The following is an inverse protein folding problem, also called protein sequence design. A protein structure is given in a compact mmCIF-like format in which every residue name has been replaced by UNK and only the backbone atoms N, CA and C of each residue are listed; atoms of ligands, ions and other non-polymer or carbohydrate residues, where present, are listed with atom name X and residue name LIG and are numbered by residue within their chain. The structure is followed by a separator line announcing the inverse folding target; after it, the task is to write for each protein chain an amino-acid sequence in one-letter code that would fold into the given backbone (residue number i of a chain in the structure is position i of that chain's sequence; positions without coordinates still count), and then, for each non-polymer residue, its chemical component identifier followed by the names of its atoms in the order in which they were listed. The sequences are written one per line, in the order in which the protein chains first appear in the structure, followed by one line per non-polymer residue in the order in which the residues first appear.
data_IF_547855136332
#
_entry.id   IF_547855136332
#
_cell.length_a   1.000
_cell.length_b   1.000
_cell.length_c   1.000
_cell.angle_alpha   90.00
_cell.angle_beta   90.00
_cell.angle_gamma   90.00
#
_symmetry.space_group_name_H-M   'P 1'
#
loop_
_entity.id
_entity.type
_entity.pdbx_description
1 polymer ?
#
# COMPACT_ATOMS: atom_id res chain seq x y z
N UNK A 1 -107.90 40.04 31.47
CA UNK A 1 -108.56 40.74 30.62
C UNK A 1 -109.76 40.28 31.63
N UNK A 2 -110.31 41.56 32.40
CA UNK A 2 -111.06 42.00 33.30
C UNK A 2 -112.56 42.70 33.16
N UNK A 3 -113.39 41.96 33.85
CA UNK A 3 -115.15 42.72 33.54
C UNK A 3 -115.41 42.87 34.83
N UNK A 4 -115.85 44.31 34.96
CA UNK A 4 -115.89 45.08 35.53
C UNK A 4 -117.88 45.10 35.73
N UNK A 5 -117.82 45.39 37.23
CA UNK A 5 -119.81 45.48 37.35
C UNK A 5 -119.71 46.29 38.41
N UNK A 6 -121.02 46.93 38.15
CA UNK A 6 -121.16 47.92 38.89
C UNK A 6 -122.55 48.33 39.51
N UNK A 7 -123.55 47.97 40.43
CA UNK A 7 -125.12 48.41 40.12
C UNK A 7 -124.92 49.84 40.75
N UNK A 8 -125.54 50.50 39.94
CA UNK A 8 -125.45 52.19 40.73
C UNK A 8 -127.63 52.28 41.01
N UNK A 9 -128.01 51.05 41.09
CA UNK A 9 -129.14 51.78 42.04
C UNK A 9 -129.41 51.77 43.28
N UNK A 10 -130.40 52.90 43.69
CA UNK A 10 -130.36 53.83 44.75
C UNK A 10 -131.19 52.12 45.78
N UNK A 11 -130.89 51.91 47.22
CA UNK A 11 -131.23 50.88 47.88
C UNK A 11 -133.12 50.44 47.97
N UNK A 12 -133.75 51.63 47.14
CA UNK A 12 -135.25 51.64 47.54
C UNK A 12 -136.08 51.30 46.51
N UNK A 13 -135.32 50.63 45.11
CA UNK A 13 -136.10 49.71 43.99
C UNK A 13 -136.89 50.48 43.39
N UNK A 14 -136.92 51.30 43.56
CA UNK A 14 -137.18 52.49 42.36
C UNK A 14 -136.68 53.29 41.99
N UNK A 15 -136.66 53.41 40.56
CA UNK A 15 -135.23 54.21 39.82
C UNK A 15 -134.66 55.60 40.03
N UNK A 16 -134.12 55.89 40.94
CA UNK A 16 -133.67 57.41 41.30
C UNK A 16 -132.50 57.89 40.47
N UNK A 17 -132.19 57.92 39.24
CA UNK A 17 -130.99 58.51 39.00
C UNK A 17 -131.36 59.37 37.20
N UNK A 18 -131.00 60.66 36.95
CA UNK A 18 -131.81 61.66 35.89
C UNK A 18 -131.48 60.50 35.00
N UNK A 19 -132.14 60.51 33.97
CA UNK A 19 -131.97 60.32 32.54
C UNK A 19 -131.02 60.59 31.69
N UNK A 20 -130.03 61.41 32.17
CA UNK A 20 -128.78 61.18 31.13
C UNK A 20 -128.06 60.42 31.98
N UNK A 21 -127.83 59.65 33.07
CA UNK A 21 -126.64 59.21 33.03
C UNK A 21 -126.98 57.64 32.36
N UNK A 22 -126.81 57.67 31.16
CA UNK A 22 -126.85 56.29 30.50
C UNK A 22 -125.48 55.54 29.73
N UNK A 23 -124.65 56.29 30.73
CA UNK A 23 -122.79 55.55 30.07
C UNK A 23 -122.05 55.73 31.14
N UNK A 24 -120.80 55.12 31.16
CA UNK A 24 -119.92 54.58 32.21
C UNK A 24 -119.00 54.77 31.05
N UNK A 25 -117.53 55.47 31.32
CA UNK A 25 -116.52 55.53 30.04
C UNK A 25 -115.64 54.77 30.75
N UNK A 26 -114.67 54.29 30.06
CA UNK A 26 -113.39 53.68 30.91
C UNK A 26 -112.21 54.16 29.41
N UNK A 27 -111.05 54.66 29.99
CA UNK A 27 -109.56 55.23 29.06
C UNK A 27 -109.33 53.64 29.69
N UNK A 28 -108.65 53.05 28.64
CA UNK A 28 -107.84 52.52 28.81
C UNK A 28 -106.18 51.88 27.92
N UNK A 29 -105.30 52.10 28.20
CA UNK A 29 -103.83 52.25 27.57
C UNK A 29 -103.49 50.64 26.56
N UNK A 30 -104.24 50.84 25.35
CA UNK A 30 -103.54 49.67 24.76
C UNK A 30 -102.61 49.92 23.57
N UNK A 31 -102.09 48.80 23.38
CA UNK A 31 -100.70 49.07 22.81
C UNK A 31 -100.86 49.01 21.38
N UNK A 32 -100.39 49.61 20.01
CA UNK A 32 -100.77 49.92 18.99
C UNK A 32 -99.55 50.02 18.23
N UNK A 33 -98.94 49.04 17.09
CA UNK A 33 -98.00 49.32 16.52
C UNK A 33 -97.29 50.33 15.24
N UNK A 34 -97.28 51.31 15.41
CA UNK A 34 -96.87 51.53 14.33
C UNK A 34 -95.78 51.25 13.00
N UNK A 35 -95.74 51.72 11.86
CA UNK A 35 -95.61 51.36 10.97
C UNK A 35 -93.85 51.64 10.55
N UNK A 36 -93.34 51.24 11.56
CA UNK A 36 -91.90 51.18 12.26
C UNK A 36 -91.88 49.95 12.80
N UNK A 37 -92.66 49.37 13.10
CA UNK A 37 -92.70 48.18 13.68
C UNK A 37 -92.46 47.49 15.23
N UNK A 38 -92.48 48.88 16.03
CA UNK A 38 -92.59 49.50 17.21
C UNK A 38 -93.67 49.73 18.16
N UNK A 39 -93.95 49.45 18.74
CA UNK A 39 -95.17 49.08 20.12
C UNK A 39 -95.84 50.16 20.54
N UNK A 40 -96.15 51.35 20.38
CA UNK A 40 -96.65 52.38 20.87
C UNK A 40 -97.60 52.09 21.80
N UNK A 41 -97.91 52.62 22.95
CA UNK A 41 -99.53 52.68 24.08
C UNK A 41 -100.18 53.89 23.58
N UNK A 42 -101.36 54.14 23.34
CA UNK A 42 -102.46 54.62 23.22
C UNK A 42 -103.62 54.77 24.52
N UNK A 43 -104.19 56.10 24.41
CA UNK A 43 -105.48 55.21 25.49
C UNK A 43 -106.35 55.53 24.79
N UNK A 44 -107.03 54.67 24.83
CA UNK A 44 -108.33 54.33 24.56
C UNK A 44 -109.76 54.03 25.01
N UNK A 45 -110.80 54.89 24.32
CA UNK A 45 -111.84 54.89 25.60
C UNK A 45 -113.13 54.59 24.93
N UNK A 46 -113.57 53.25 25.63
CA UNK A 46 -114.71 52.19 25.76
C UNK A 46 -115.57 52.65 26.51
N UNK A 47 -116.79 53.12 25.64
CA UNK A 47 -117.94 53.58 26.18
C UNK A 47 -118.93 52.59 26.37
N UNK A 48 -119.39 52.45 27.69
CA UNK A 48 -120.45 51.13 28.01
C UNK A 48 -121.75 51.95 28.96
N UNK A 49 -123.22 51.51 27.94
CA UNK A 49 -124.04 51.79 28.47
C UNK A 49 -124.56 51.09 29.99
N UNK A 50 -125.55 51.11 30.67
CA UNK A 50 -126.03 50.74 31.64
C UNK A 50 -127.32 50.58 30.91
N UNK A 51 -127.69 49.29 31.87
CA UNK A 51 -129.03 48.44 31.39
C UNK A 51 -129.65 47.84 32.85
N UNK A 52 -130.63 49.20 32.72
CA UNK A 52 -131.33 48.54 34.29
C UNK A 52 -130.62 49.21 35.40
N UNK A 53 -129.66 50.28 35.46
CA UNK A 53 -128.98 50.88 36.49
C UNK A 53 -127.84 50.22 36.45
N UNK A 54 -127.35 48.73 36.15
CA UNK A 54 -125.92 47.79 36.29
C UNK A 54 -125.09 48.20 35.08
N UNK A 55 -124.33 48.43 34.87
CA UNK A 55 -122.95 48.36 34.40
C UNK A 55 -122.10 47.27 34.80
N UNK A 56 -121.92 46.59 32.73
CA UNK A 56 -120.99 45.36 32.61
C UNK A 56 -120.36 46.29 31.62
N UNK A 57 -119.21 46.24 31.87
CA UNK A 57 -118.07 46.47 30.68
C UNK A 57 -117.71 45.29 30.29
N UNK A 58 -117.48 45.57 28.81
CA UNK A 58 -116.82 44.40 27.79
C UNK A 58 -115.34 44.58 28.57
N UNK A 59 -114.77 43.14 28.35
CA UNK A 59 -112.95 42.53 28.63
C UNK A 59 -112.16 43.42 28.72
N UNK A 60 -111.69 44.28 29.21
CA UNK A 60 -110.81 45.43 29.60
C UNK A 60 -109.30 44.59 30.05
N UNK A 61 -108.12 45.39 29.68
CA UNK A 61 -107.13 44.73 29.73
C UNK A 61 -106.63 45.58 30.90
N UNK A 62 -105.41 44.31 31.38
CA UNK A 62 -104.89 45.17 33.14
C UNK A 62 -104.23 45.71 33.13
N UNK A 63 -104.14 46.68 34.50
CA UNK A 63 -103.44 47.75 34.17
C UNK A 63 -103.75 48.85 34.54
N UNK A 64 -103.06 50.43 34.51
CA UNK A 64 -103.57 51.60 35.05
C UNK A 64 -104.91 51.84 33.80
N UNK A 65 -106.31 52.49 34.34
CA UNK A 65 -106.82 53.20 33.64
C UNK A 65 -107.94 54.06 34.22
N UNK A 66 -107.88 55.53 33.83
CA UNK A 66 -109.25 56.24 34.35
C UNK A 66 -110.62 55.53 33.78
N UNK A 67 -111.38 56.03 34.55
CA UNK A 67 -112.83 55.92 34.69
C UNK A 67 -113.59 57.19 34.56
N UNK A 68 -114.74 57.27 33.87
CA UNK A 68 -115.74 58.64 33.56
C UNK A 68 -117.31 58.05 34.14
N UNK A 69 -117.39 58.61 35.13
CA UNK A 69 -119.22 58.05 34.84
C UNK A 69 -120.17 59.34 34.62
N UNK A 70 -120.89 59.31 33.60
CA UNK A 70 -121.30 60.08 32.77
C UNK A 70 -120.61 60.95 31.85
N UNK A 71 -121.53 61.98 30.91
CA UNK A 71 -120.79 62.79 30.09
C UNK A 71 -119.99 63.39 30.73
N UNK A 72 -120.30 64.36 31.76
CA UNK A 72 -119.62 64.88 32.52
C UNK A 72 -119.30 64.65 33.35
N UNK A 73 -119.25 63.69 33.99
CA UNK A 73 -118.91 63.13 35.35
C UNK A 73 -117.49 63.68 36.24
N UNK A 74 -116.81 63.04 36.95
CA UNK A 74 -115.80 63.05 37.74
C UNK A 74 -115.17 62.14 37.41
N UNK A 75 -113.45 62.31 36.92
CA UNK A 75 -112.58 60.93 36.78
C UNK A 75 -112.26 60.66 37.55
N UNK A 76 -112.32 59.06 37.56
CA UNK A 76 -111.44 58.20 38.72
C UNK A 76 -109.92 57.69 37.99
N UNK A 77 -109.31 57.27 38.53
CA UNK A 77 -108.19 57.03 38.58
C UNK A 77 -108.26 55.27 38.75
N UNK A 78 -107.85 54.33 37.98
CA UNK A 78 -108.11 52.60 38.96
C UNK A 78 -107.04 52.02 38.36
N UNK A 79 -106.36 50.90 39.10
CA UNK A 79 -105.84 49.75 38.53
C UNK A 79 -106.96 48.28 38.19
N UNK A 80 -106.90 48.18 37.33
CA UNK A 80 -107.50 46.86 36.98
C UNK A 80 -106.58 45.59 37.49
N UNK A 81 -107.27 44.50 37.47
CA UNK A 81 -106.62 43.94 38.21
C UNK A 81 -106.48 42.39 37.05
N UNK A 82 -105.18 41.58 37.31
CA UNK A 82 -105.04 40.56 35.78
C UNK A 82 -106.05 39.58 35.40
N UNK A 83 -107.47 39.14 37.09
CA UNK A 83 -108.02 38.49 36.72
C UNK A 83 -108.96 38.88 38.18
N UNK A 84 -110.13 38.59 37.44
CA UNK A 84 -111.39 38.02 38.60
C UNK A 84 -112.72 38.95 38.57
N UNK A 85 -113.96 38.39 38.59
CA UNK A 85 -115.29 39.37 38.83
C UNK A 85 -114.79 40.62 39.99
N UNK A 86 -114.83 42.09 39.15
CA UNK A 86 -114.21 42.93 39.86
C UNK A 86 -115.26 44.23 40.07
N UNK A 87 -115.73 44.51 41.21
CA UNK A 87 -116.57 45.48 41.49
C UNK A 87 -115.80 47.02 41.20
N UNK A 88 -116.21 48.02 40.60
CA UNK A 88 -115.95 49.56 40.88
C UNK A 88 -115.38 50.17 41.55
N UNK A 89 -116.37 49.92 42.92
CA UNK A 89 -115.80 51.34 43.85
C UNK A 89 -114.77 50.72 44.60
N UNK A 90 -114.63 49.03 45.18
CA UNK A 90 -113.55 48.99 45.72
C UNK A 90 -112.15 49.09 45.06
N UNK A 91 -111.94 49.39 44.00
CA UNK A 91 -110.80 49.98 42.61
C UNK A 91 -111.07 51.30 43.27
N UNK A 92 -111.86 52.35 42.93
CA UNK A 92 -111.17 53.66 43.21
C UNK A 92 -111.24 53.90 44.37
N UNK A 93 -111.70 53.21 45.43
CA UNK A 93 -111.04 53.19 47.25
C UNK A 93 -109.73 53.35 47.24
N UNK A 94 -109.33 51.70 46.93
CA UNK A 94 -107.84 51.58 47.06
C UNK A 94 -106.93 52.32 46.72
N UNK A 95 -107.16 53.67 45.77
CA UNK A 95 -106.23 54.06 45.11
C UNK A 95 -105.96 55.56 46.35
N UNK A 96 -105.15 55.54 47.66
CA UNK A 96 -104.95 56.65 48.27
C UNK A 96 -103.77 57.08 48.05
N UNK A 97 -104.65 58.88 47.80
CA UNK A 97 -103.44 59.89 47.43
C UNK A 97 -102.46 60.34 49.21
N UNK A 98 -101.10 60.68 48.36
CA UNK A 98 -101.17 61.06 49.91
C UNK A 98 -100.97 62.69 50.01
N UNK A 99 -100.92 62.57 51.13
CA UNK A 99 -101.56 64.40 51.84
C UNK A 99 -100.19 65.28 51.11
N UNK A 100 -100.48 66.47 51.43
CA UNK A 100 -100.00 67.75 50.67
C UNK A 100 -99.34 68.60 51.24
N UNK A 101 -98.63 69.45 50.62
CA UNK A 101 -96.53 69.54 50.23
C UNK A 101 -95.98 70.87 51.69
N UNK A 102 -96.35 70.97 52.37
CA UNK A 102 -95.64 71.74 53.05
C UNK A 102 -95.01 70.99 54.58
N UNK A 103 -95.51 70.33 55.11
CA UNK A 103 -95.01 69.95 56.66
C UNK A 103 -94.47 68.72 56.22
N UNK A 104 -94.77 67.87 54.96
CA UNK A 104 -93.65 66.61 54.47
C UNK A 104 -92.42 67.01 54.39
N UNK A 105 -92.78 68.11 53.35
CA UNK A 105 -91.50 69.30 52.29
C UNK A 105 -89.65 69.46 53.82
N UNK A 106 -90.66 70.34 54.47
CA UNK A 106 -89.48 71.01 55.61
C UNK A 106 -89.24 69.55 56.66
N UNK A 107 -90.10 68.48 56.86
CA UNK A 107 -88.88 67.39 57.63
C UNK A 107 -88.07 66.56 56.38
N UNK A 108 -88.79 66.52 55.45
CA UNK A 108 -87.81 65.87 54.26
C UNK A 108 -86.61 66.46 54.26
N UNK A 109 -86.86 68.01 53.78
CA UNK A 109 -85.87 68.65 54.11
C UNK A 109 -84.45 68.64 55.17
N UNK A 110 -85.08 68.81 56.48
CA UNK A 110 -84.01 68.53 57.89
C UNK A 110 -83.58 66.98 57.86
N UNK A 111 -84.26 66.11 57.30
CA UNK A 111 -83.66 64.66 57.43
C UNK A 111 -82.32 64.36 56.35
N UNK A 112 -82.96 65.21 54.85
CA UNK A 112 -81.68 64.92 54.13
C UNK A 112 -81.00 66.05 54.42
N UNK A 113 -80.65 67.05 54.91
CA UNK A 113 -79.93 67.75 55.22
C UNK A 113 -78.97 67.10 56.60
N UNK A 114 -79.67 66.72 57.31
CA UNK A 114 -78.93 65.86 58.60
C UNK A 114 -78.00 64.25 57.66
N UNK A 115 -78.60 63.67 56.89
CA UNK A 115 -78.37 62.98 56.37
C UNK A 115 -77.08 62.93 55.47
N UNK A 116 -77.31 64.41 54.46
CA UNK A 116 -76.42 64.80 53.36
C UNK A 116 -75.14 65.55 54.57
N UNK A 117 -75.49 66.15 55.40
CA UNK A 117 -74.21 66.27 56.62
C UNK A 117 -73.66 65.22 57.53
N UNK A 118 -73.90 64.33 57.36
CA UNK A 118 -73.54 63.12 58.25
C UNK A 118 -73.01 61.90 56.90
N UNK A 119 -73.09 62.05 55.95
CA UNK A 119 -72.81 61.16 55.02
C UNK A 119 -70.96 62.26 54.31
N UNK A 120 -71.34 63.58 54.45
CA UNK A 120 -70.50 64.33 54.26
C UNK A 120 -68.94 64.52 55.72
N UNK A 121 -69.78 64.32 56.61
CA UNK A 121 -68.03 64.42 57.78
C UNK A 121 -67.80 63.05 57.19
N UNK A 122 -68.63 61.47 56.96
CA UNK A 122 -67.86 60.14 57.17
C UNK A 122 -67.14 59.91 56.17
N UNK A 123 -67.65 60.67 54.54
CA UNK A 123 -66.51 61.24 53.68
C UNK A 123 -64.97 61.90 53.79
N UNK A 124 -65.63 63.25 54.66
CA UNK A 124 -64.35 63.45 54.82
C UNK A 124 -63.18 62.88 55.80
N UNK A 125 -63.84 62.35 56.83
CA UNK A 125 -63.46 61.40 58.06
C UNK A 125 -62.11 60.44 57.03
N UNK A 126 -62.66 59.42 56.03
CA UNK A 126 -62.34 58.67 55.03
C UNK A 126 -61.29 59.40 53.83
N UNK A 127 -61.20 60.18 53.73
CA UNK A 127 -60.41 61.54 52.81
C UNK A 127 -59.43 61.84 53.92
N UNK A 128 -59.46 62.45 55.23
CA UNK A 128 -58.56 62.44 55.71
C UNK A 128 -57.40 61.34 56.15
N UNK A 129 -58.05 59.78 56.46
CA UNK A 129 -57.48 58.46 56.45
C UNK A 129 -56.74 58.40 55.30
N UNK A 130 -57.06 58.39 53.91
CA UNK A 130 -56.70 57.97 52.72
C UNK A 130 -55.16 58.70 52.32
N UNK A 131 -55.34 59.96 52.87
CA UNK A 131 -54.25 61.18 53.01
C UNK A 131 -53.31 60.93 53.74
N UNK A 132 -53.69 60.47 54.91
CA UNK A 132 -52.49 59.70 55.96
C UNK A 132 -52.02 58.42 55.72
N UNK A 133 -52.73 57.35 55.30
CA UNK A 133 -52.17 56.52 54.41
C UNK A 133 -51.44 56.38 53.39
N UNK A 134 -51.66 57.28 52.41
CA UNK A 134 -50.88 57.82 50.99
C UNK A 134 -49.70 58.45 51.75
N UNK A 135 -49.81 59.41 52.58
CA UNK A 135 -48.58 60.21 53.36
C UNK A 135 -47.50 58.67 53.99
N UNK A 136 -48.04 57.69 54.60
CA UNK A 136 -47.42 57.18 55.36
C UNK A 136 -46.78 56.22 54.06
N UNK A 137 -47.55 55.49 53.29
CA UNK A 137 -46.72 54.72 51.84
C UNK A 137 -45.65 55.28 51.19
N UNK A 138 -45.37 56.78 51.12
CA UNK A 138 -45.14 57.70 50.21
C UNK A 138 -43.58 57.63 51.06
N UNK A 139 -43.45 57.74 52.75
CA UNK A 139 -42.32 57.82 53.68
C UNK A 139 -41.42 56.36 53.64
N UNK A 140 -43.24 55.01 53.99
CA UNK A 140 -42.06 54.02 53.86
C UNK A 140 -41.22 53.22 52.09
N UNK A 141 -42.15 53.75 51.25
CA UNK A 141 -41.09 54.37 49.87
C UNK A 141 -40.18 54.93 49.47
N UNK A 142 -39.64 55.95 50.38
CA UNK A 142 -38.60 56.50 50.79
C UNK A 142 -37.71 55.64 51.47
N UNK A 143 -37.64 54.58 51.58
CA UNK A 143 -37.10 53.85 53.34
C UNK A 143 -36.46 52.54 52.49
N UNK A 144 -37.00 52.28 51.54
CA UNK A 144 -36.90 51.35 50.58
C UNK A 144 -35.67 51.26 49.68
N UNK A 145 -34.50 51.42 50.31
CA UNK A 145 -33.45 51.28 49.83
C UNK A 145 -32.79 50.00 49.64
N UNK A 146 -32.31 49.39 48.30
CA UNK A 146 -31.60 48.28 47.84
C UNK A 146 -29.97 48.34 48.47
N UNK A 147 -29.85 48.28 49.29
CA UNK A 147 -28.18 48.02 49.81
C UNK A 147 -28.15 48.79 50.47
N UNK A 148 -26.59 48.81 50.99
CA UNK A 148 -26.08 49.35 52.12
C UNK A 148 -26.26 50.79 51.98
N UNK A 149 -27.42 51.22 52.59
CA UNK A 149 -27.71 53.15 52.30
C UNK A 149 -26.15 53.84 53.37
N UNK A 150 -25.44 53.75 54.13
CA UNK A 150 -24.56 54.21 54.85
C UNK A 150 -23.41 53.54 55.53
N UNK A 151 -22.17 53.95 55.56
CA UNK A 151 -21.28 53.12 56.90
C UNK A 151 -21.05 54.15 57.26
N UNK A 152 -20.99 54.12 58.28
CA UNK A 152 -20.32 55.54 59.21
C UNK A 152 -21.39 56.84 58.96
N UNK A 153 -22.48 56.94 58.56
CA UNK A 153 -23.02 58.04 57.99
C UNK A 153 -23.03 58.89 56.39
N UNK A 154 -22.19 58.14 56.00
CA UNK A 154 -21.84 58.77 54.39
C UNK A 154 -22.88 57.68 53.94
N UNK A 155 -23.43 59.19 52.87
CA UNK A 155 -24.65 58.42 52.01
C UNK A 155 -23.49 58.14 50.62
N UNK A 156 -23.64 57.14 49.61
CA UNK A 156 -23.15 56.69 48.61
C UNK A 156 -22.12 55.77 48.38
N UNK A 157 -21.08 55.87 47.69
CA UNK A 157 -20.52 54.64 47.25
C UNK A 157 -19.31 55.43 47.92
N UNK A 158 -18.95 54.44 48.79
CA UNK A 158 -17.87 54.35 50.31
C UNK A 158 -16.41 53.73 49.85
N UNK A 159 -15.36 54.76 50.28
CA UNK A 159 -14.16 54.25 49.63
C UNK A 159 -13.71 53.44 50.39
N UNK A 160 -12.60 52.65 50.09
CA UNK A 160 -11.99 51.69 51.32
C UNK A 160 -11.38 52.08 52.50
N UNK A 161 -11.59 53.57 52.56
CA UNK A 161 -10.82 53.95 53.50
C UNK A 161 -11.97 54.59 54.41
N UNK A 162 -12.84 54.78 54.34
CA UNK A 162 -14.20 54.66 54.88
C UNK A 162 -14.41 53.70 55.40
N UNK A 163 -14.04 52.30 55.24
CA UNK A 163 -14.37 50.96 55.98
C UNK A 163 -13.32 50.22 56.54
N UNK A 164 -12.20 51.46 56.96
CA UNK A 164 -10.94 50.97 57.26
C UNK A 164 -10.40 49.29 56.67
N UNK A 165 -10.40 49.44 55.56
CA UNK A 165 -9.95 48.03 54.42
C UNK A 165 -9.02 49.32 53.66
N UNK A 166 -8.20 50.03 53.95
CA UNK A 166 -7.06 50.49 53.29
C UNK A 166 -6.43 49.75 52.73
N UNK A 167 -5.95 48.77 53.35
CA UNK A 167 -4.72 47.25 53.00
C UNK A 167 -5.42 46.46 52.57
N UNK A 168 -6.87 46.44 52.20
CA UNK A 168 -7.19 45.22 51.41
C UNK A 168 -6.88 45.75 49.88
N UNK A 169 -6.21 45.31 48.90
CA UNK A 169 -5.97 45.51 47.91
C UNK A 169 -6.76 44.31 46.74
N UNK A 170 -7.64 44.79 46.19
CA UNK A 170 -8.61 43.71 45.14
C UNK A 170 -7.39 43.60 43.86
N UNK A 171 -6.43 43.09 44.15
CA UNK A 171 -5.73 42.68 43.65
C UNK A 171 -5.97 41.30 42.20
N UNK A 172 -6.20 41.23 40.74
CA UNK A 172 -6.42 40.12 39.77
C UNK A 172 -5.53 39.06 40.63
N UNK A 173 -5.77 38.23 40.38
CA UNK A 173 -5.14 36.90 40.89
C UNK A 173 -3.91 36.43 39.97
N UNK A 174 -3.35 37.39 38.83
CA UNK A 174 -2.53 37.46 37.69
C UNK A 174 -1.62 37.88 38.71
N UNK A 175 -1.58 39.73 39.37
CA UNK A 175 -1.13 40.76 39.43
C UNK A 175 -0.78 40.16 41.15
N UNK A 176 -1.38 39.45 42.07
CA UNK A 176 -0.75 39.03 42.94
C UNK A 176 0.53 38.60 43.82
N UNK A 177 1.42 39.17 44.25
CA UNK A 177 2.62 38.51 44.44
C UNK A 177 2.77 37.35 44.89
N UNK A 178 3.71 36.21 44.52
CA UNK A 178 4.60 35.57 44.99
C UNK A 178 5.28 35.85 46.23
N UNK A 179 4.80 34.79 47.24
CA UNK A 179 5.53 34.52 48.23
C UNK A 179 7.11 34.87 47.81
N UNK A 180 8.22 35.31 48.58
CA UNK A 180 9.78 35.78 48.57
C UNK A 180 10.40 34.31 48.79
N UNK A 181 9.93 33.44 49.04
CA UNK A 181 10.09 31.88 49.44
C UNK A 181 10.40 31.19 48.18
N UNK A 182 8.82 31.44 47.35
CA UNK A 182 8.81 30.85 46.34
C UNK A 182 9.58 31.58 45.09
N UNK A 183 9.28 32.70 44.76
CA UNK A 183 10.83 33.59 44.16
C UNK A 183 12.01 33.01 44.66
N UNK A 184 12.79 32.95 45.64
CA UNK A 184 13.66 32.31 45.57
C UNK A 184 13.96 30.85 45.30
N UNK A 185 13.42 30.52 45.54
CA UNK A 185 13.16 28.72 44.75
C UNK A 185 13.05 28.94 43.67
N UNK A 186 12.44 29.66 42.78
CA UNK A 186 11.87 29.82 41.49
C UNK A 186 13.55 30.09 40.80
N UNK A 187 13.99 30.96 41.33
CA UNK A 187 15.63 31.46 40.80
C UNK A 187 16.22 30.13 41.00
N UNK A 188 16.10 29.43 41.94
CA UNK A 188 17.35 28.80 42.41
C UNK A 188 17.47 27.60 41.33
N UNK A 189 15.81 26.63 41.01
CA UNK A 189 15.65 26.13 40.13
C UNK A 189 15.91 26.52 38.69
N UNK A 190 15.31 27.59 38.36
CA UNK A 190 15.85 28.23 36.75
C UNK A 190 17.81 28.24 36.65
N UNK A 191 18.47 28.44 37.73
CA UNK A 191 19.83 28.59 37.90
C UNK A 191 20.23 26.87 37.55
N UNK A 192 19.82 26.30 38.09
CA UNK A 192 20.03 24.57 38.50
C UNK A 192 19.80 24.41 37.14
N UNK A 193 18.52 24.46 36.57
CA UNK A 193 18.05 23.98 35.22
C UNK A 193 20.01 24.80 34.12
N UNK A 194 19.62 25.73 33.95
CA UNK A 194 20.47 26.32 32.96
C UNK A 194 21.53 26.20 33.15
N UNK A 195 22.31 25.26 34.49
CA UNK A 195 23.58 24.47 34.44
C UNK A 195 23.73 23.22 34.21
N UNK A 196 22.34 22.57 34.18
CA UNK A 196 22.59 21.45 33.98
C UNK A 196 22.59 21.25 32.44
N UNK A 197 22.03 22.20 31.81
CA UNK A 197 21.60 22.20 30.18
C UNK A 197 22.90 22.47 29.45
N UNK A 198 23.66 23.39 30.62
CA UNK A 198 25.35 23.79 29.39
C UNK A 198 25.98 22.43 30.02
N UNK A 199 25.76 21.59 30.86
CA UNK A 199 26.72 20.60 30.86
C UNK A 199 26.43 19.70 30.25
N UNK A 200 25.13 19.64 29.91
CA UNK A 200 24.61 18.35 29.05
C UNK A 200 25.31 19.03 27.23
N UNK A 201 24.90 20.32 27.31
CA UNK A 201 25.62 20.86 25.83
C UNK A 201 26.79 21.13 25.81
N UNK A 202 27.58 21.16 27.26
CA UNK A 202 29.17 20.70 26.54
C UNK A 202 29.58 19.49 26.46
N UNK A 203 29.11 18.30 27.41
CA UNK A 203 29.22 16.74 27.21
C UNK A 203 28.91 16.18 25.46
N UNK A 204 28.00 16.75 25.43
CA UNK A 204 27.26 16.45 23.75
C UNK A 204 28.36 16.98 22.68
N UNK A 205 29.28 18.46 22.96
CA UNK A 205 30.25 18.68 22.05
C UNK A 205 30.84 18.31 21.82
N UNK A 206 31.58 17.44 22.88
CA UNK A 206 32.93 16.46 23.05
C UNK A 206 32.38 14.95 22.19
N UNK A 207 31.25 14.62 22.01
CA UNK A 207 31.12 13.59 21.78
C UNK A 207 31.57 13.44 20.18
N UNK A 208 32.61 12.08 19.62
CA UNK A 208 32.20 12.66 18.21
C UNK A 208 31.12 11.81 17.64
N UNK A 209 30.58 12.51 16.40
CA UNK A 209 29.78 12.19 15.86
C UNK A 209 29.86 11.16 14.57
N UNK A 210 28.69 10.42 14.12
CA UNK A 210 29.28 9.46 13.27
C UNK A 210 29.99 9.58 11.92
N UNK A 211 30.31 11.01 11.64
CA UNK A 211 31.04 10.88 10.32
C UNK A 211 32.34 11.62 10.77
N UNK A 212 32.75 11.83 12.00
CA UNK A 212 33.88 11.52 12.43
C UNK A 212 34.86 10.47 12.99
N UNK A 213 33.74 9.63 13.63
CA UNK A 213 34.27 7.89 13.84
C UNK A 213 34.30 7.18 12.40
N UNK A 214 33.58 7.85 11.29
CA UNK A 214 33.86 6.85 10.18
C UNK A 214 35.52 7.55 9.69
N UNK A 215 35.37 9.13 9.46
CA UNK A 215 36.92 9.67 9.01
C UNK A 215 37.86 9.19 9.72
N UNK A 216 37.79 9.02 11.21
CA UNK A 216 39.03 8.54 11.83
C UNK A 216 39.08 6.57 11.32
N UNK A 217 38.12 5.60 11.22
CA UNK A 217 37.67 5.07 10.84
C UNK A 217 38.98 4.83 9.69
N UNK A 218 38.17 5.09 8.76
CA UNK A 218 38.89 5.08 7.31
C UNK A 218 40.61 5.94 7.24
N UNK A 219 41.10 6.97 8.15
CA UNK A 219 42.42 7.21 8.10
C UNK A 219 43.13 6.45 9.13
N UNK A 220 42.60 5.61 9.86
CA UNK A 220 43.33 4.26 10.81
C UNK A 220 43.48 3.24 9.35
N UNK A 221 42.72 2.68 8.70
CA UNK A 221 42.31 1.76 7.83
C UNK A 221 43.79 1.91 6.98
N UNK A 222 43.10 3.47 6.15
CA UNK A 222 44.43 3.71 4.76
C UNK A 222 45.55 4.17 5.84
N UNK A 223 45.93 4.39 7.13
CA UNK A 223 47.58 4.29 7.49
C UNK A 223 47.82 2.83 8.11
N UNK A 224 47.13 1.80 8.48
CA UNK A 224 47.38 -0.22 8.61
C UNK A 224 47.83 -0.32 7.33
N UNK A 225 47.36 0.12 5.98
CA UNK A 225 47.31 -0.60 4.60
C UNK A 225 48.72 -0.02 4.21
N UNK A 226 49.04 1.14 4.66
CA UNK A 226 50.25 1.88 4.02
C UNK A 226 51.25 1.11 4.80
N UNK A 227 51.24 1.46 6.17
CA UNK A 227 52.10 0.26 7.06
C UNK A 227 52.41 -1.14 6.41
N UNK A 228 51.22 -1.99 6.03
CA UNK A 228 51.62 -2.89 5.35
C UNK A 228 52.11 -2.97 3.85
N UNK A 229 51.93 -1.81 3.32
CA UNK A 229 52.48 -1.86 1.75
C UNK A 229 54.05 -1.27 2.17
N UNK A 230 53.98 -0.40 3.15
CA UNK A 230 55.40 0.52 3.50
C UNK A 230 56.26 -0.69 4.05
N UNK A 231 55.82 -1.86 4.85
CA UNK A 231 56.95 -2.78 5.07
C UNK A 231 56.98 -3.84 4.31
N UNK A 232 56.44 -3.87 2.91
CA UNK A 232 57.04 -4.84 1.97
C UNK A 232 57.00 -3.81 0.43
N UNK A 233 57.79 -2.95 0.24
CA UNK A 233 57.63 -2.33 -0.89
C UNK A 233 58.89 -3.13 -1.63
N UNK A 234 60.10 -3.75 -1.39
CA UNK A 234 61.09 -4.14 -2.17
C UNK A 234 60.49 -5.61 -2.18
N UNK A 235 59.90 -6.32 -1.59
CA UNK A 235 58.95 -7.49 -1.11
C UNK A 235 57.50 -7.89 -2.44
N UNK A 236 57.13 -6.65 -2.65
CA UNK A 236 56.43 -6.77 -3.62
C UNK A 236 57.02 -6.00 -4.88
N UNK A 237 58.00 -5.34 -4.93
CA UNK A 237 58.65 -5.03 -6.49
C UNK A 237 59.43 -6.39 -6.56
N UNK A 238 59.96 -7.66 -5.96
CA UNK A 238 61.23 -8.30 -6.56
C UNK A 238 59.36 -9.56 -6.70
N UNK A 239 58.62 -9.59 -5.48
CA UNK A 239 57.53 -10.48 -6.31
C UNK A 239 56.97 -10.06 -7.90
N UNK A 240 56.91 -8.89 -8.32
CA UNK A 240 56.30 -7.86 -9.50
C UNK A 240 57.64 -8.18 -10.61
N UNK A 241 58.63 -8.31 -10.19
CA UNK A 241 59.73 -8.63 -10.86
C UNK A 241 60.18 -9.77 -11.20
N UNK A 242 59.98 -10.97 -10.26
CA UNK A 242 59.91 -12.31 -10.52
C UNK A 242 58.60 -12.82 -11.23
N UNK A 243 57.02 -12.40 -11.42
CA UNK A 243 56.06 -12.40 -12.08
C UNK A 243 56.35 -11.53 -13.39
N UNK A 244 56.91 -10.69 -13.20
CA UNK A 244 57.52 -9.90 -15.24
C UNK A 244 58.55 -10.44 -15.33
N UNK A 245 59.31 -11.37 -14.93
CA UNK A 245 60.57 -12.02 -15.63
C UNK A 245 59.86 -13.64 -16.13
N UNK A 246 58.99 -13.72 -15.27
CA UNK A 246 57.86 -15.24 -15.59
C UNK A 246 56.69 -15.24 -16.63
N UNK A 247 57.09 -13.72 -16.82
CA UNK A 247 55.89 -13.45 -18.16
C UNK A 247 54.84 -13.43 -17.87
N UNK A 248 54.14 -13.08 -16.23
CA UNK A 248 53.14 -13.01 -16.20
C UNK A 248 52.06 -14.24 -16.81
N UNK A 249 52.75 -15.63 -16.68
CA UNK A 249 52.00 -16.43 -17.61
C UNK A 249 51.06 -17.58 -16.47
N UNK A 250 49.53 -17.82 -16.59
CA UNK A 250 48.65 -18.18 -15.76
C UNK A 250 49.25 -19.64 -15.58
N UNK A 251 49.73 -20.69 -16.55
CA UNK A 251 49.60 -21.74 -16.61
C UNK A 251 51.50 -21.90 -16.96
N UNK A 252 52.29 -21.07 -16.42
CA UNK A 252 53.62 -21.05 -16.79
C UNK A 252 54.28 -22.58 -16.79
N UNK A 253 54.10 -23.18 -15.47
CA UNK A 253 54.17 -24.70 -15.25
C UNK A 253 53.94 -25.62 -16.22
N UNK A 254 52.69 -25.45 -16.89
CA UNK A 254 52.25 -26.51 -17.87
C UNK A 254 52.65 -26.21 -19.02
N UNK A 255 52.85 -25.30 -19.45
CA UNK A 255 53.71 -24.65 -20.77
C UNK A 255 54.68 -24.92 -20.44
N UNK A 256 55.91 -24.71 -19.63
CA UNK A 256 57.52 -25.35 -19.82
C UNK A 256 57.25 -27.03 -20.06
N UNK A 257 56.25 -27.64 -18.91
CA UNK A 257 56.13 -28.96 -18.74
C UNK A 257 56.04 -29.27 -20.60
N UNK A 258 54.93 -28.58 -21.34
CA UNK A 258 54.97 -28.97 -22.46
C UNK A 258 56.22 -28.30 -23.42
N UNK A 259 56.89 -27.56 -23.51
CA UNK A 259 58.26 -27.21 -23.96
C UNK A 259 59.21 -28.31 -23.69
N UNK A 260 59.33 -29.04 -22.66
CA UNK A 260 60.16 -30.09 -22.14
C UNK A 260 59.48 -31.31 -23.09
N UNK A 261 58.08 -32.02 -22.96
CA UNK A 261 57.91 -33.24 -23.64
C UNK A 261 57.73 -32.79 -24.66
N UNK A 262 57.95 -31.94 -25.58
CA UNK A 262 58.65 -31.68 -27.06
C UNK A 262 59.68 -31.90 -27.32
N UNK A 263 61.05 -32.10 -26.23
CA UNK A 263 62.05 -32.30 -26.65
C UNK A 263 62.49 -33.98 -26.95
N UNK A 264 63.23 -34.42 -27.09
CA UNK A 264 63.43 -35.92 -28.06
C UNK A 264 64.64 -36.24 -26.65
N UNK A 265 63.80 -37.51 -25.88
CA UNK A 265 64.57 -38.43 -24.74
C UNK A 265 66.01 -38.31 -24.83
N UNK A 266 66.49 -38.42 -23.76
CA UNK A 266 68.57 -38.24 -23.97
C UNK A 266 68.74 -39.60 -24.54
N UNK A 267 68.51 -41.13 -23.78
CA UNK A 267 68.16 -42.65 -24.30
C UNK A 267 67.42 -43.13 -25.24
N UNK A 268 68.32 -43.64 -26.63
CA UNK A 268 67.12 -43.99 -27.72
C UNK A 268 66.09 -43.67 -27.98
N UNK A 269 65.61 -41.82 -28.20
CA UNK A 269 64.44 -41.41 -28.74
C UNK A 269 64.30 -41.90 -30.11
N UNK A 270 62.82 -42.07 -30.34
CA UNK A 270 62.29 -42.74 -31.43
C UNK A 270 61.74 -41.36 -32.35
N UNK A 271 62.62 -41.16 -33.40
CA UNK A 271 62.35 -40.08 -34.28
C UNK A 271 61.24 -40.14 -35.25
N UNK A 272 60.30 -39.31 -35.45
CA UNK A 272 59.61 -39.69 -36.85
C UNK A 272 59.60 -38.70 -37.96
N UNK A 273 59.29 -38.66 -39.28
CA UNK A 273 59.87 -37.50 -39.87
C UNK A 273 60.95 -37.82 -40.73
N UNK A 274 61.73 -36.45 -40.81
CA UNK A 274 63.14 -36.76 -41.41
C UNK A 274 64.08 -35.77 -40.20
N UNK A 275 64.50 -36.10 -39.21
CA UNK A 275 65.10 -35.84 -38.26
C UNK A 275 66.06 -34.91 -38.86
N UNK A 276 67.07 -33.45 -38.58
CA UNK A 276 68.43 -32.90 -39.25
C UNK A 276 69.29 -32.71 -37.71
N UNK A 277 70.50 -33.08 -38.15
CA UNK A 277 71.64 -32.95 -37.16
C UNK A 277 72.23 -31.57 -37.52
N UNK A 278 72.29 -30.20 -36.96
CA UNK A 278 72.96 -28.92 -37.97
C UNK A 278 72.75 -28.81 -39.00
N UNK A 279 71.04 -29.26 -39.56
CA UNK A 279 70.92 -29.07 -40.83
C UNK A 279 70.70 -29.99 -41.98
N UNK A 280 72.28 -30.22 -41.57
CA UNK A 280 72.37 -32.10 -42.30
C UNK A 280 71.33 -33.30 -41.86
N UNK A 281 70.09 -33.23 -43.45
CA UNK A 281 69.18 -34.44 -42.77
C UNK A 281 69.88 -35.86 -42.40
N UNK A 282 69.74 -36.08 -40.98
CA UNK A 282 70.50 -37.29 -41.22
C UNK A 282 69.88 -38.24 -41.40
N UNK A 283 70.59 -38.91 -42.91
CA UNK A 283 69.97 -39.37 -43.83
C UNK A 283 69.01 -40.62 -43.26
N UNK A 284 67.66 -40.47 -43.79
CA UNK A 284 66.73 -41.52 -44.27
C UNK A 284 67.75 -42.18 -44.82
N UNK A 285 67.34 -43.18 -44.80
CA UNK A 285 67.75 -44.58 -45.59
C UNK A 285 66.43 -43.97 -46.20
N UNK A 286 66.58 -43.35 -47.31
CA UNK A 286 66.12 -43.62 -48.86
C UNK A 286 67.09 -44.09 -49.58
N UNK A 287 68.21 -44.55 -49.38
CA UNK A 287 68.84 -45.39 -49.57
C UNK A 287 68.43 -46.66 -49.11
N UNK A 288 67.79 -47.47 -50.34
CA UNK A 288 66.99 -48.78 -50.41
C UNK A 288 68.04 -49.71 -50.17
N UNK A 289 69.09 -49.56 -49.68
CA UNK A 289 70.17 -50.58 -49.47
C UNK A 289 70.29 -50.81 -47.77
N UNK A 290 69.46 -49.35 -46.57
CA UNK A 290 69.79 -49.55 -45.41
C UNK A 290 68.79 -49.82 -44.60
N UNK A 291 67.57 -49.97 -45.23
CA UNK A 291 66.73 -49.78 -44.56
C UNK A 291 65.37 -50.91 -44.58
N UNK A 292 65.52 -51.82 -45.85
CA UNK A 292 64.75 -52.63 -46.70
C UNK A 292 64.73 -53.97 -46.41
N UNK A 293 63.86 -54.79 -45.71
CA UNK A 293 64.22 -55.90 -45.92
C UNK A 293 64.11 -56.67 -47.21
N UNK A 294 63.43 -56.30 -48.24
CA UNK A 294 64.70 -56.19 -49.09
C UNK A 294 64.89 -57.13 -49.89
N UNK A 295 64.16 -58.46 -50.61
CA UNK A 295 65.32 -59.03 -50.81
C UNK A 295 65.84 -58.58 -52.36
N UNK A 296 67.36 -58.56 -52.45
CA UNK A 296 68.42 -57.40 -53.30
C UNK A 296 67.93 -57.68 -54.48
N UNK A 297 67.28 -56.62 -55.24
CA UNK A 297 67.49 -56.49 -56.83
C UNK A 297 68.18 -57.19 -57.35
N UNK A 298 68.02 -57.83 -58.33
CA UNK A 298 68.99 -59.13 -58.92
C UNK A 298 70.15 -57.80 -59.25
N UNK A 299 71.55 -57.85 -59.08
CA UNK A 299 72.47 -56.97 -59.39
C UNK A 299 73.81 -57.96 -59.61
N UNK A 300 74.30 -57.20 -60.80
CA UNK A 300 75.72 -58.00 -60.99
C UNK A 300 77.16 -57.78 -60.24
N UNK A 301 78.03 -59.00 -59.93
CA UNK A 301 78.83 -58.48 -59.73
C UNK A 301 80.41 -59.03 -60.49
N UNK A 302 80.76 -57.90 -60.93
CA UNK A 302 81.79 -58.43 -61.61
C UNK A 302 82.75 -59.71 -61.41
N UNK A 303 83.18 -60.33 -61.70
CA UNK A 303 83.67 -61.91 -60.98
C UNK A 303 85.29 -61.30 -60.81
N UNK A 304 85.71 -60.47 -61.55
CA UNK A 304 87.30 -59.94 -61.37
C UNK A 304 86.83 -59.42 -59.17
N UNK A 305 85.74 -58.85 -59.01
CA UNK A 305 85.56 -58.55 -57.46
C UNK A 305 85.70 -59.50 -56.31
N UNK A 306 85.80 -61.09 -57.06
CA UNK A 306 85.70 -62.29 -55.90
C UNK A 306 87.01 -62.49 -56.00
N UNK A 307 87.35 -61.99 -54.39
CA UNK A 307 88.65 -62.08 -54.30
C UNK A 307 89.27 -63.60 -53.56
N UNK A 308 87.64 -64.55 -52.88
CA UNK A 308 88.21 -65.75 -52.71
C UNK A 308 86.47 -66.46 -52.70
N UNK A 309 86.51 -67.73 -53.16
CA UNK A 309 85.35 -68.49 -52.98
C UNK A 309 85.47 -69.48 -54.75
N UNK A 310 84.37 -70.36 -54.73
CA UNK A 310 84.11 -71.17 -55.67
C UNK A 310 83.56 -69.93 -57.10
N UNK A 311 83.76 -69.86 -58.45
CA UNK A 311 82.97 -69.62 -59.18
C UNK A 311 82.59 -70.98 -59.95
N UNK A 312 81.06 -70.81 -60.50
CA UNK A 312 80.59 -71.57 -60.98
C UNK A 312 80.95 -71.76 -62.96
N UNK A 313 80.98 -73.01 -63.27
CA UNK A 313 81.66 -72.83 -64.52
C UNK A 313 81.10 -72.11 -65.35
N UNK A 314 80.13 -71.68 -65.79
CA UNK A 314 79.17 -70.52 -66.72
C UNK A 314 79.44 -69.20 -66.38
N UNK A 315 80.32 -68.66 -65.03
CA UNK A 315 80.83 -67.51 -65.05
C UNK A 315 82.57 -67.25 -65.14
N UNK A 316 82.93 -68.65 -65.58
CA UNK A 316 84.58 -68.90 -65.92
C UNK A 316 85.40 -68.83 -65.05
N UNK A 317 84.79 -69.59 -64.04
CA UNK A 317 85.28 -70.08 -62.71
C UNK A 317 85.68 -71.91 -63.46
N UNK A 318 86.50 -72.78 -62.49
CA UNK A 318 85.98 -74.27 -62.00
C UNK A 318 85.55 -74.72 -62.00
N UNK A 319 84.66 -74.11 -60.98
CA UNK A 319 83.37 -74.50 -60.14
C UNK A 319 84.00 -75.65 -58.85
N UNK A 320 85.64 -74.98 -58.59
CA UNK A 320 85.97 -75.78 -57.67
C UNK A 320 86.64 -75.37 -56.42
N UNK A 321 86.84 -74.86 -55.59
CA UNK A 321 87.41 -73.93 -54.46
C UNK A 321 89.31 -73.80 -54.38
N UNK A 322 89.17 -75.64 -54.88
CA UNK A 322 90.71 -75.80 -54.80
C UNK A 322 91.56 -76.53 -55.76
N UNK A 323 92.30 -76.51 -56.52
CA UNK A 323 93.21 -77.39 -57.42
C UNK A 323 94.44 -78.07 -57.01
N UNK A 324 94.49 -79.00 -57.06
CA UNK A 324 95.64 -80.15 -56.62
C UNK A 324 96.73 -79.96 -57.54
N UNK A 325 97.77 -79.63 -57.24
CA UNK A 325 99.05 -79.62 -57.99
C UNK A 325 99.19 -80.91 -58.81
N UNK A 326 99.76 -80.87 -59.99
CA UNK A 326 100.01 -82.21 -61.01
C UNK A 326 98.83 -82.67 -61.18
N UNK A 327 97.31 -82.11 -60.93
CA UNK A 327 96.16 -82.29 -61.86
C UNK A 327 96.08 -82.05 -62.94
N UNK A 328 95.33 -82.98 -63.66
CA UNK A 328 94.82 -81.55 -65.03
C UNK A 328 93.13 -81.99 -65.06
N UNK A 329 93.20 -80.43 -65.66
CA UNK A 329 91.29 -79.97 -66.11
C UNK A 329 90.64 -81.02 -67.14
N UNK A 330 89.79 -81.32 -67.14
CA UNK A 330 88.89 -81.88 -67.97
C UNK A 330 87.65 -81.61 -68.10
N UNK A 331 87.01 -80.91 -68.94
CA UNK A 331 85.49 -80.54 -69.37
C UNK A 331 84.43 -81.55 -69.14
N UNK A 332 83.43 -81.40 -68.26
CA UNK A 332 82.78 -82.22 -67.62
C UNK A 332 81.52 -82.15 -68.52
N UNK A 333 80.92 -81.45 -68.90
CA UNK A 333 79.59 -81.49 -69.63
C UNK A 333 78.53 -80.25 -69.11
N UNK A 334 78.67 -79.46 -68.37
CA UNK A 334 77.95 -78.39 -68.06
C UNK A 334 78.65 -78.48 -66.26
N UNK A 335 78.91 -79.52 -65.78
CA UNK A 335 78.98 -79.38 -64.33
C UNK A 335 80.59 -78.95 -63.87
N UNK A 336 80.95 -78.98 -62.64
CA UNK A 336 82.57 -78.46 -62.48
C UNK A 336 83.14 -79.32 -63.02
N UNK A 337 84.32 -78.56 -63.46
CA UNK A 337 85.87 -79.14 -64.06
C UNK A 337 86.14 -80.46 -63.25
N UNK A 338 86.03 -81.47 -64.03
CA UNK A 338 86.90 -82.64 -63.34
C UNK A 338 88.27 -82.46 -63.16
N UNK A 339 89.18 -83.01 -62.27
CA UNK A 339 90.80 -82.84 -62.11
C UNK A 339 90.71 -84.54 -62.79
N UNK A 340 91.78 -85.10 -63.35
CA UNK A 340 92.44 -86.06 -63.49
C UNK A 340 93.76 -86.48 -63.58
N UNK A 341 94.13 -87.75 -62.77
CA UNK A 341 95.52 -86.97 -62.96
C UNK A 341 96.17 -87.58 -64.04
N UNK A 342 97.44 -88.00 -64.39
CA UNK A 342 98.53 -88.14 -65.35
C UNK A 342 97.50 -89.73 -66.00
N UNK A 343 97.88 -90.39 -65.45
CA UNK A 343 97.26 -91.70 -66.31
C UNK A 343 96.01 -92.14 -66.29
N UNK A 344 94.96 -90.83 -65.67
CA UNK A 344 93.43 -91.04 -66.09
C UNK A 344 93.01 -89.87 -67.73
N UNK A 345 94.29 -89.17 -67.37
CA UNK A 345 94.13 -87.98 -68.99
C UNK A 345 94.94 -89.29 -70.18
N UNK A 346 95.97 -89.69 -69.81
CA UNK A 346 96.00 -90.68 -70.87
C UNK A 346 94.87 -91.99 -71.30
N UNK A 347 94.33 -92.20 -70.46
CA UNK A 347 92.91 -93.19 -70.94
C UNK A 347 92.44 -92.70 -71.74
N UNK A 348 91.62 -91.11 -71.26
CA UNK A 348 90.84 -90.13 -72.01
C UNK A 348 91.44 -89.73 -73.37
N UNK A 349 92.82 -89.36 -73.56
CA UNK A 349 92.64 -89.07 -74.80
C UNK A 349 93.13 -90.48 -75.68
N UNK A 350 92.88 -91.10 -75.26
CA UNK A 350 92.86 -92.42 -75.86
C UNK A 350 94.64 -93.31 -76.45
N UNK A 351 95.68 -92.87 -75.49
CA UNK A 351 96.78 -92.39 -75.68
C UNK A 351 97.24 -93.71 -74.84
N UNK A 352 96.66 -95.10 -74.85
CA UNK A 352 96.84 -96.36 -74.50
C UNK A 352 98.41 -96.77 -74.22
N UNK A 353 98.38 -97.82 -73.85
CA UNK A 353 100.20 -98.46 -74.22
C UNK A 353 99.97 -98.58 -75.30
N UNK A 354 101.33 -98.33 -76.23
CA UNK A 354 101.56 -98.50 -77.36
C UNK A 354 101.62 -99.98 -77.74
N UNK A 355 100.55 -100.24 -78.49
CA UNK A 355 100.55 -101.32 -79.32
C UNK A 355 101.99 -102.12 -79.79
N UNK A 356 102.76 -101.50 -80.03
CA UNK A 356 104.35 -101.58 -80.26
C UNK A 356 105.28 -101.90 -79.29
N UNK A 357 104.91 -103.26 -78.96
CA UNK A 357 106.01 -103.63 -77.35
C UNK A 357 107.24 -104.15 -78.24
N UNK A 358 107.99 -102.95 -78.31
CA UNK A 358 109.72 -103.69 -79.00
C UNK A 358 110.17 -104.13 -77.41
N UNK A 359 110.41 -105.21 -77.22
CA UNK A 359 110.81 -106.04 -76.67
C UNK A 359 112.06 -105.22 -75.49
N UNK A 360 111.88 -104.66 -74.61
CA UNK A 360 113.16 -104.16 -73.86
C UNK A 360 114.41 -104.82 -73.18
N UNK A 361 113.70 -106.01 -73.01
CA UNK A 361 114.79 -106.90 -72.55
C UNK A 361 115.45 -108.34 -73.47
N UNK A 362 116.80 -108.63 -74.00
CA UNK A 362 117.16 -109.34 -74.73
C UNK A 362 116.36 -111.27 -74.30
N UNK A 363 115.57 -111.46 -73.81
CA UNK A 363 114.73 -112.52 -73.41
C UNK A 363 113.56 -112.33 -74.27
N UNK A 364 113.05 -111.03 -74.82
CA UNK A 364 111.34 -111.17 -75.20
C UNK A 364 112.03 -111.05 -76.45
N UNK A 365 112.96 -110.93 -77.19
CA UNK A 365 113.35 -111.10 -78.52
C UNK A 365 113.50 -112.83 -78.65
N UNK A 366 111.92 -113.28 -79.39
CA UNK A 366 112.15 -113.95 -79.87
C UNK A 366 112.60 -114.37 -80.77
N UNK A 367 113.49 -115.01 -81.35
CA UNK A 367 113.93 -116.20 -82.30
C UNK A 367 113.00 -115.73 -83.63
N UNK A 368 113.05 -114.70 -84.40
CA UNK A 368 112.02 -114.54 -85.26
C UNK A 368 111.51 -112.98 -85.43
N UNK A 369 111.51 -112.55 -84.35
CA UNK A 369 111.30 -110.92 -84.70
C UNK A 369 112.95 -110.41 -85.08
N UNK A 370 113.68 -110.50 -86.06
CA UNK A 370 114.74 -109.86 -86.48
C UNK A 370 114.33 -108.84 -87.88
N UNK A 371 114.75 -108.00 -87.91
CA UNK A 371 114.73 -107.06 -88.87
C UNK A 371 115.99 -107.92 -89.87
N UNK A 372 114.67 -108.65 -90.78
CA UNK A 372 116.08 -109.07 -92.15
C UNK A 372 115.61 -108.71 -92.88
N UNK A 373 116.77 -107.99 -93.17
CA UNK A 373 117.54 -107.56 -94.78
C UNK A 373 117.77 -108.49 -95.79
N UNK A 374 117.41 -108.24 -96.80
CA UNK A 374 116.80 -109.34 -97.91
C UNK A 374 116.82 -108.27 -98.86
N UNK A 375 117.68 -109.26 -100.25
CA UNK A 375 118.02 -108.48 -101.65
C UNK A 375 116.80 -108.30 -102.19
N UNK A 376 115.70 -109.04 -102.42
CA UNK A 376 114.21 -108.96 -102.31
C UNK A 376 113.41 -109.29 -101.29
N UNK A 377 112.57 -108.79 -101.35
CA UNK A 377 110.95 -109.30 -100.46
C UNK A 377 110.39 -110.99 -100.57
N UNK A 378 110.51 -111.33 -99.76
CA UNK A 378 109.99 -112.69 -100.24
C UNK A 378 108.83 -112.65 -100.49
N UNK A 379 107.92 -113.99 -101.47
CA UNK A 379 106.58 -113.79 -102.20
C UNK A 379 105.70 -114.12 -100.75
N UNK A 380 106.26 -114.83 -99.52
CA UNK A 380 105.15 -115.08 -98.70
C UNK A 380 106.37 -114.55 -96.90
N UNK A 381 105.91 -113.82 -96.59
CA UNK A 381 106.56 -113.79 -95.19
C UNK A 381 106.14 -114.27 -93.91
N UNK A 382 107.39 -114.79 -93.12
CA UNK A 382 107.15 -115.11 -91.98
C UNK A 382 106.69 -113.77 -90.78
N UNK A 383 105.66 -114.95 -90.04
CA UNK A 383 105.04 -113.94 -88.73
C UNK A 383 105.97 -113.38 -88.16
N UNK A 384 105.97 -112.32 -87.38
CA UNK A 384 106.93 -111.20 -86.56
C UNK A 384 108.24 -110.37 -87.32
N UNK A 385 108.48 -111.13 -88.69
CA UNK A 385 109.93 -110.77 -88.89
C UNK A 385 109.47 -109.28 -89.81
N UNK A 386 109.97 -107.97 -89.36
CA UNK A 386 110.16 -106.80 -90.88
C UNK A 386 111.11 -107.10 -91.35
N UNK A 387 111.08 -107.55 -92.82
CA UNK A 387 111.50 -106.83 -93.87
C UNK A 387 112.12 -105.72 -94.35
N UNK A 388 113.55 -105.70 -94.65
CA UNK A 388 113.35 -104.55 -95.53
C UNK A 388 114.81 -104.73 -96.26
N UNK A 389 114.73 -104.38 -98.08
CA UNK A 389 115.56 -104.31 -99.27
C UNK A 389 116.73 -102.97 -98.71
N UNK A 390 118.41 -103.84 -98.83
CA UNK A 390 119.12 -102.86 -99.38
C UNK A 390 118.81 -102.97 -100.94
N UNK A 391 119.15 -101.61 -101.26
CA UNK A 391 119.86 -101.29 -102.85
C UNK A 391 121.28 -101.06 -102.48
#
# INVERSE_FOLDING_TARGET
MTVITEDFRRLDGIAPFPADLAFVYFTVSRRRQNDAGTWVVMPVEVKCRLVAGKLTSPSLDPGEATVRIGAHGPVYKIIIPEAGPTRLWPLIELYEPPDPPVVSLVKQYRDEVVESKDSAILSAFHAQQSEQEARRLAEEAATTVTGVVSIDGQQGAVTKAELGINLVDNTRDADKPISTAVAARLTTILEEIDGTFEDVSTALATKQNEAQVQAIAVAVATAKIADIIGNAPNTLDTVYELAAALGNQPNFAADVLAAIALKAPLASPNFSGSPTVGGISLVKGDDAKLYDARTPLAHEHSAAGITSGTLSVARGGTGRGDLVDGSFMRGAGGAAIQMRTPAQVRDDIGAGTSSLTLGATSATALRGDALRVVSSFPATGDDGVLYMTVE
#
